data_IF_356539130929
#
_entry.id   IF_356539130929
#
_cell.length_a   1.000
_cell.length_b   1.000
_cell.length_c   1.000
_cell.angle_alpha   90.00
_cell.angle_beta   90.00
_cell.angle_gamma   90.00
#
_symmetry.space_group_name_H-M   'P 1'
#
loop_
_entity.id
_entity.type
_entity.pdbx_description
1 polymer ?
#
# COMPACT_ATOMS: atom_id res chain seq x y z
N UNK A 1 7.21 -17.59 3.94
CA UNK A 1 6.06 -17.22 5.06
C UNK A 1 5.38 -18.78 4.93
N UNK A 2 4.88 -19.49 5.94
CA UNK A 2 3.98 -20.50 5.85
C UNK A 2 2.78 -20.26 5.42
N UNK A 3 1.27 -21.14 5.35
CA UNK A 3 -0.05 -21.23 4.66
C UNK A 3 -0.79 -20.31 5.80
N UNK A 4 -0.26 -20.90 7.52
CA UNK A 4 -1.10 -20.06 8.68
C UNK A 4 -0.85 -18.92 8.84
N UNK A 5 0.43 -18.20 8.80
CA UNK A 5 0.73 -17.37 8.64
C UNK A 5 0.32 -16.50 7.39
N UNK A 6 0.47 -16.70 6.70
CA UNK A 6 0.02 -15.95 5.29
C UNK A 6 -1.60 -14.99 5.42
N UNK A 7 -2.37 -16.29 6.02
CA UNK A 7 -3.58 -16.32 6.33
C UNK A 7 -3.58 -15.25 7.57
N UNK A 8 -3.04 -15.45 8.23
CA UNK A 8 -3.32 -14.42 9.91
C UNK A 8 -3.14 -13.49 9.13
N UNK A 9 -1.73 -13.26 8.61
CA UNK A 9 -1.62 -11.50 7.75
C UNK A 9 -2.61 -10.98 7.27
N UNK A 10 -3.06 -12.02 6.28
CA UNK A 10 -4.08 -11.41 5.23
C UNK A 10 -5.22 -10.92 6.22
N UNK A 11 -5.75 -11.75 7.10
CA UNK A 11 -6.84 -11.37 7.80
C UNK A 11 -6.68 -10.42 8.73
N UNK A 12 -5.72 -9.90 9.29
CA UNK A 12 -5.42 -8.49 9.97
C UNK A 12 -5.22 -7.80 8.88
N UNK A 13 -4.47 -7.42 7.85
CA UNK A 13 -4.70 -6.80 6.74
C UNK A 13 -6.27 -6.13 6.48
N UNK A 14 -7.05 -7.35 6.74
CA UNK A 14 -8.87 -7.21 5.86
C UNK A 14 -9.29 -5.64 7.40
N UNK A 15 -8.94 -6.55 8.47
CA UNK A 15 -9.25 -6.19 10.18
C UNK A 15 -8.76 -4.90 10.17
N UNK A 16 -7.50 -4.50 9.78
CA UNK A 16 -6.50 -3.20 10.01
C UNK A 16 -7.27 -2.13 8.69
N UNK A 17 -7.07 -2.36 7.68
CA UNK A 17 -7.89 -1.50 7.02
C UNK A 17 -9.00 -1.29 7.04
N UNK A 18 -9.65 -2.21 7.57
CA UNK A 18 -11.62 -1.92 7.43
C UNK A 18 -12.40 -1.37 5.91
N UNK A 19 -13.04 -0.55 6.75
CA UNK A 19 -13.50 0.07 4.93
C UNK A 19 -12.64 0.15 3.74
N UNK A 20 -11.68 0.82 4.17
CA UNK A 20 -10.42 1.11 3.21
C UNK A 20 -9.37 -0.13 2.41
N UNK A 21 -9.95 -0.98 2.62
CA UNK A 21 -9.66 -2.34 2.29
C UNK A 21 -9.32 -2.81 0.81
N UNK A 22 -7.77 -2.85 0.75
CA UNK A 22 -7.16 -3.21 -0.94
C UNK A 22 -7.09 -4.84 -1.23
N UNK A 23 -7.84 -5.61 -1.77
CA UNK A 23 -7.15 -6.47 -2.94
C UNK A 23 -5.87 -6.78 -2.24
N UNK A 24 -5.02 -7.38 -1.69
CA UNK A 24 -3.59 -7.60 -2.01
C UNK A 24 -2.91 -7.98 -3.18
N UNK A 25 -3.81 -9.13 -3.96
CA UNK A 25 -3.21 -9.06 -5.32
C UNK A 25 -3.53 -8.40 -6.49
N UNK A 26 -4.57 -7.58 -6.13
CA UNK A 26 -4.49 -6.37 -7.21
C UNK A 26 -3.82 -5.22 -7.02
N UNK A 27 -3.64 -5.05 -5.62
CA UNK A 27 -2.92 -4.31 -5.64
C UNK A 27 -1.77 -4.38 -5.96
N UNK A 28 -1.32 -5.35 -5.72
CA UNK A 28 0.52 -6.06 -5.63
C UNK A 28 0.80 -6.36 -7.20
N UNK A 29 -0.09 -6.63 -7.82
CA UNK A 29 0.00 -6.53 -9.67
C UNK A 29 -0.19 -5.67 -10.52
N UNK A 30 -0.49 -4.32 -9.52
CA UNK A 30 -0.38 -2.61 -9.77
C UNK A 30 0.88 -2.25 -9.98
N UNK A 31 0.90 -2.79 -8.42
CA UNK A 31 2.66 -1.98 -8.03
C UNK A 31 3.52 -3.10 -9.33
N UNK A 32 3.71 -4.03 -9.61
CA UNK A 32 4.31 -4.69 -10.69
C UNK A 32 4.59 -4.08 -11.75
N UNK A 33 3.24 -3.75 -12.19
CA UNK A 33 3.39 -2.99 -13.24
C UNK A 33 3.91 -1.96 -13.92
N UNK A 34 3.75 -0.61 -12.47
CA UNK A 34 4.66 -0.03 -11.83
C UNK A 34 5.88 -0.38 -11.99
N UNK A 35 6.61 -0.68 -11.25
CA UNK A 35 7.68 -0.83 -11.66
C UNK A 35 8.70 -1.76 -13.24
N UNK A 36 7.76 -2.37 -13.59
CA UNK A 36 7.84 -2.48 -15.23
C UNK A 36 7.71 -1.57 -15.96
N UNK A 37 7.19 -0.31 -16.12
CA UNK A 37 6.42 0.66 -16.48
C UNK A 37 7.16 2.11 -15.99
N UNK A 38 7.78 1.93 -14.77
CA UNK A 38 8.06 3.25 -14.25
C UNK A 38 8.00 4.65 -14.80
N UNK A 39 7.21 5.56 -14.50
CA UNK A 39 7.49 6.46 -15.42
C UNK A 39 6.87 6.87 -16.82
N UNK A 40 6.49 5.54 -17.21
CA UNK A 40 6.12 5.85 -18.81
C UNK A 40 4.69 5.93 -18.69
N UNK A 41 3.90 6.35 -19.95
CA UNK A 41 2.41 6.62 -20.06
C UNK A 41 1.90 5.08 -19.83
N UNK A 42 2.76 4.18 -20.33
CA UNK A 42 1.96 2.78 -19.30
C UNK A 42 1.82 2.07 -18.20
N UNK A 43 2.55 3.55 -17.31
CA UNK A 43 2.50 3.23 -15.59
C UNK A 43 0.86 3.74 -15.19
N UNK A 44 0.33 2.85 -14.65
CA UNK A 44 -0.94 3.12 -13.62
C UNK A 44 -0.73 4.32 -12.52
N UNK A 45 0.37 4.09 -12.41
CA UNK A 45 0.81 4.82 -11.01
C UNK A 45 1.82 5.76 -10.58
N UNK A 46 1.76 6.55 -11.86
CA UNK A 46 2.62 7.40 -12.04
C UNK A 46 2.09 9.27 -12.22
N UNK A 47 2.63 9.78 -10.98
CA UNK A 47 2.33 11.64 -10.77
C UNK A 47 3.20 11.92 -12.27
N UNK A 48 3.89 11.31 -13.05
CA UNK A 48 4.38 12.14 -14.12
C UNK A 48 3.12 12.76 -15.08
N UNK A 49 2.67 11.61 -15.50
CA UNK A 49 1.31 12.00 -16.72
C UNK A 49 0.07 12.41 -16.05
N UNK A 50 0.36 12.72 -14.72
CA UNK A 50 -1.15 13.26 -13.65
C UNK A 50 -0.84 14.50 -14.13
N UNK A 51 -2.38 15.67 -14.58
CA UNK A 51 -2.00 17.21 -14.67
C UNK A 51 -2.68 17.43 -13.06
N UNK A 52 -2.87 16.76 -12.58
CA UNK A 52 -3.33 17.07 -11.00
C UNK A 52 -3.17 16.06 -10.18
N UNK A 53 -4.00 16.03 -8.60
CA UNK A 53 -3.92 14.80 -7.66
C UNK A 53 -4.99 13.95 -8.11
N UNK A 54 -6.13 14.71 -8.23
CA UNK A 54 -7.42 13.80 -8.61
C UNK A 54 -7.37 13.35 -9.77
N UNK A 55 -6.53 13.04 -10.83
CA UNK A 55 -6.52 12.74 -11.95
C UNK A 55 -5.47 11.68 -11.52
N UNK A 56 -4.54 11.92 -11.12
CA UNK A 56 -3.91 11.17 -10.92
C UNK A 56 -4.14 9.35 -9.95
N UNK A 57 -5.16 9.77 -8.90
CA UNK A 57 -6.11 9.14 -8.08
C UNK A 57 -7.21 8.31 -8.27
N UNK A 58 -7.67 9.35 -9.72
CA UNK A 58 -8.50 8.33 -10.63
C UNK A 58 -8.04 7.45 -11.54
N UNK A 59 -6.90 7.32 -11.69
CA UNK A 59 -6.67 7.06 -12.70
C UNK A 59 -5.93 5.21 -12.26
N UNK A 60 -5.07 5.68 -10.87
CA UNK A 60 -4.51 4.37 -9.64
C UNK A 60 -6.43 3.63 -9.64
N UNK A 61 -6.93 4.56 -9.16
CA UNK A 61 -8.64 3.83 -8.85
C UNK A 61 -9.35 3.12 -10.21
N UNK A 62 -9.32 3.74 -10.99
CA UNK A 62 -9.78 3.10 -12.68
C UNK A 62 -8.89 1.49 -12.92
N UNK A 63 -7.57 1.81 -12.71
CA UNK A 63 -6.89 0.62 -12.94
C UNK A 63 -7.17 -0.45 -11.58
N UNK A 64 -6.79 -0.15 -10.80
CA UNK A 64 -6.99 -1.18 -9.32
C UNK A 64 -8.54 -1.57 -9.58
N UNK A 65 -9.44 -0.68 -9.93
CA UNK A 65 -11.02 -1.43 -9.94
C UNK A 65 -10.85 -2.81 -11.14
N UNK A 66 -10.26 -2.07 -12.32
CA UNK A 66 -10.20 -3.00 -13.46
C UNK A 66 -8.98 -4.33 -12.90
N UNK A 67 -7.97 -4.91 -11.96
CA UNK A 67 -7.36 -5.55 -11.77
C UNK A 67 -8.08 -6.29 -10.72
N UNK A 68 -8.79 -5.78 -9.39
CA UNK A 68 -9.87 -6.14 -8.43
C UNK A 68 -10.84 -7.32 -9.27
N UNK A 69 -11.71 -6.16 -10.07
CA UNK A 69 -12.43 -7.21 -10.90
C UNK A 69 -11.92 -8.26 -11.17
N UNK A 70 -10.90 -8.66 -12.47
CA UNK A 70 -10.33 -9.73 -13.12
C UNK A 70 -9.96 -11.01 -11.94
N UNK A 71 -9.45 -10.44 -10.81
CA UNK A 71 -8.85 -11.15 -10.27
C UNK A 71 -9.99 -12.27 -8.99
N UNK A 72 -11.09 -11.37 -9.27
CA UNK A 72 -12.23 -12.28 -8.51
C UNK A 72 -12.92 -13.22 -9.39
N UNK A 73 -13.19 -12.48 -11.13
CA UNK A 73 -13.23 -13.60 -12.05
C UNK A 73 -12.65 -14.67 -12.25
N UNK A 74 -11.25 -14.52 -12.37
CA UNK A 74 -10.05 -15.36 -12.60
C UNK A 74 -9.20 -15.59 -12.01
N UNK A 75 -9.00 -16.66 -10.92
CA UNK A 75 -7.74 -16.64 -10.10
C UNK A 75 -6.24 -17.25 -10.15
N UNK A 76 -6.48 -17.50 -11.44
CA UNK A 76 -5.24 -18.24 -12.30
C UNK A 76 -4.38 -16.98 -12.73
N UNK A 77 -4.97 -16.10 -12.38
CA UNK A 77 -3.99 -14.86 -13.21
C UNK A 77 -2.88 -14.19 -12.25
N UNK A 78 -3.30 -14.80 -10.67
CA UNK A 78 -2.40 -14.27 -9.48
C UNK A 78 -1.70 -15.19 -8.38
N UNK A 79 -1.22 -16.16 -9.51
CA UNK A 79 -1.14 -17.47 -8.70
C UNK A 79 0.25 -17.62 -7.70
N UNK A 80 0.86 -16.32 -8.33
CA UNK A 80 1.87 -16.42 -6.95
C UNK A 80 1.73 -15.15 -6.02
N UNK A 81 0.32 -14.70 -5.82
CA UNK A 81 -0.23 -13.50 -5.09
C UNK A 81 -0.91 -14.23 -3.79
N UNK A 82 -0.77 -13.47 -2.41
CA UNK A 82 -1.58 -13.72 -1.64
C UNK A 82 -2.78 -13.77 -2.16
N UNK A 83 -3.59 -14.42 -1.68
CA UNK A 83 -5.10 -14.70 -1.88
C UNK A 83 -6.07 -15.46 -0.83
N UNK A 84 -7.24 -15.12 -0.73
CA UNK A 84 -8.31 -15.48 0.32
C UNK A 84 -9.56 -14.80 -0.27
N UNK A 85 -10.45 -15.20 -1.12
CA UNK A 85 -10.90 -15.25 -1.88
C UNK A 85 -12.32 -14.99 -1.22
N UNK A 86 -12.47 -15.30 -0.32
CA UNK A 86 -13.60 -15.39 0.65
C UNK A 86 -13.41 -13.67 1.60
N UNK A 87 -11.94 -13.33 2.36
CA UNK A 87 -11.79 -12.00 2.40
C UNK A 87 -11.76 -11.13 1.33
N UNK A 88 -11.66 -11.08 0.16
CA UNK A 88 -11.77 -10.60 -1.15
C UNK A 88 -12.89 -10.18 -1.69
N UNK A 89 -13.96 -11.33 -1.39
CA UNK A 89 -14.87 -10.92 -1.80
C UNK A 89 -15.82 -9.91 -0.38
N UNK A 90 -15.66 -10.36 0.58
CA UNK A 90 -16.10 -9.36 1.37
C UNK A 90 -15.55 -7.92 1.76
N UNK A 91 -14.10 -7.96 1.54
CA UNK A 91 -13.19 -6.47 1.49
C UNK A 91 -13.44 -5.55 0.38
N UNK A 92 -14.29 -6.16 -0.89
CA UNK A 92 -15.11 -5.29 -1.70
C UNK A 92 -16.53 -4.89 -1.37
N UNK A 93 -17.18 -6.29 -1.20
CA UNK A 93 -18.45 -5.54 -0.62
C UNK A 93 -18.68 -4.29 0.19
N UNK A 94 -19.67 -3.60 -0.07
CA UNK A 94 -20.22 -2.12 -0.01
C UNK A 94 -20.62 -2.12 1.24
N UNK A 95 -21.17 -3.39 1.93
CA UNK A 95 -22.08 -3.77 2.89
C UNK A 95 -20.85 -4.34 4.19
N UNK A 96 -19.67 -4.49 3.81
CA UNK A 96 -19.03 -4.87 4.97
C UNK A 96 -18.38 -3.49 4.82
N UNK A 97 -18.24 -2.28 3.82
CA UNK A 97 -17.28 -1.15 4.21
C UNK A 97 -18.03 -0.24 4.72
N UNK A 98 -19.49 -0.60 5.00
CA UNK A 98 -20.22 0.45 5.65
C UNK A 98 -20.02 0.01 6.80
N UNK A 99 -20.33 -1.16 7.30
CA UNK A 99 -20.19 -1.86 8.61
C UNK A 99 -19.39 -1.34 9.70
N UNK A 100 -17.89 -1.48 8.83
CA UNK A 100 -16.71 -0.63 9.08
C UNK A 100 -17.15 0.64 9.71
N UNK A 101 -17.44 1.65 8.90
CA UNK A 101 -17.85 3.03 8.75
C UNK A 101 -18.45 2.92 10.45
N UNK A 102 -19.56 2.02 10.51
CA UNK A 102 -20.53 2.30 11.75
C UNK A 102 -20.40 1.77 13.23
N UNK A 103 -18.71 1.01 12.79
CA UNK A 103 -18.01 0.67 13.91
C UNK A 103 -16.88 1.71 14.49
N UNK A 104 -16.55 2.64 13.45
CA UNK A 104 -15.48 4.12 13.28
C UNK A 104 -16.76 4.92 13.59
N UNK A 105 -18.12 5.05 13.76
CA UNK A 105 -18.61 5.87 13.96
C UNK A 105 -18.81 5.60 15.54
N UNK A 106 -19.46 4.79 15.50
CA UNK A 106 -19.90 4.09 16.93
C UNK A 106 -19.23 4.34 18.19
N UNK A 107 -17.81 4.15 17.34
CA UNK A 107 -16.07 3.93 18.25
C UNK A 107 -16.09 5.62 18.88
N UNK A 108 -16.43 6.45 18.25
CA UNK A 108 -16.09 7.89 17.96
C UNK A 108 -17.52 8.68 19.15
N UNK A 109 -18.66 7.70 18.75
CA UNK A 109 -19.75 8.48 19.60
C UNK A 109 -19.11 7.89 21.26
N UNK A 110 -18.70 7.18 21.31
CA UNK A 110 -18.72 6.54 22.56
C UNK A 110 -17.64 7.10 23.85
N UNK A 111 -16.92 7.14 23.13
CA UNK A 111 -14.92 7.42 23.17
C UNK A 111 -14.24 8.89 22.94
N UNK A 112 -14.70 9.07 22.27
CA UNK A 112 -14.42 11.01 21.29
C UNK A 112 -14.53 11.71 22.87
N UNK A 113 -13.63 12.54 23.09
CA UNK A 113 -13.40 13.63 23.98
C UNK A 113 -14.16 15.03 23.16
N UNK A 114 -14.42 14.76 22.33
CA UNK A 114 -15.21 16.14 21.28
C UNK A 114 -15.72 15.79 19.72
N UNK A 115 -16.45 16.04 19.24
CA UNK A 115 -17.59 15.68 18.12
C UNK A 115 -16.59 16.12 17.05
N UNK A 116 -15.14 16.37 17.00
CA UNK A 116 -14.08 16.91 16.05
C UNK A 116 -13.39 15.53 15.54
N UNK A 117 -13.75 14.70 16.35
CA UNK A 117 -12.86 13.54 16.02
C UNK A 117 -13.63 12.54 14.86
N UNK A 118 -14.82 13.13 15.19
CA UNK A 118 -15.56 12.46 13.36
C UNK A 118 -15.06 13.04 11.95
N UNK A 119 -14.67 13.88 12.11
CA UNK A 119 -13.05 14.25 10.84
C UNK A 119 -12.35 13.47 10.59
N UNK A 120 -12.01 12.36 11.33
CA UNK A 120 -11.09 11.10 11.16
C UNK A 120 -11.73 10.61 10.42
N UNK A 121 -13.32 10.21 10.43
CA UNK A 121 -13.91 8.96 9.46
C UNK A 121 -13.43 8.70 8.30
N UNK A 122 -13.38 10.14 7.49
CA UNK A 122 -13.06 10.32 6.24
C UNK A 122 -11.55 9.35 5.70
N UNK A 123 -10.83 9.73 7.07
CA UNK A 123 -9.59 9.21 6.61
C UNK A 123 -9.72 7.17 6.85
N UNK A 124 -10.26 6.90 7.74
CA UNK A 124 -10.25 5.89 7.92
C UNK A 124 -10.87 5.08 6.52
N UNK A 125 -11.77 5.67 5.95
CA UNK A 125 -12.66 5.26 4.43
C UNK A 125 -11.17 5.46 3.13
N UNK A 126 -10.60 5.92 3.43
CA UNK A 126 -9.38 6.69 2.33
C UNK A 126 -8.16 6.12 2.82
N UNK A 127 -7.86 5.17 3.71
CA UNK A 127 -6.40 5.08 4.16
C UNK A 127 -5.61 4.73 3.49
N UNK A 128 -6.00 3.83 2.67
CA UNK A 128 -5.47 2.48 1.58
C UNK A 128 -5.12 3.83 0.38
N UNK A 129 -6.15 4.24 -0.55
CA UNK A 129 -5.80 5.38 -1.16
C UNK A 129 -4.85 6.33 -0.82
N UNK A 130 -5.45 6.95 0.45
CA UNK A 130 -4.87 8.14 0.71
C UNK A 130 -2.59 7.68 0.93
N UNK A 131 -2.43 6.66 1.24
CA UNK A 131 -0.98 5.94 1.92
C UNK A 131 -0.47 6.11 0.56
N UNK A 132 -1.50 5.10 -0.31
CA UNK A 132 -0.80 4.95 -2.23
C UNK A 132 -0.17 5.97 -2.62
N UNK A 133 -1.35 7.42 -2.48
CA UNK A 133 -1.25 8.46 -3.22
C UNK A 133 -0.09 9.26 -2.60
N UNK A 134 0.50 9.29 -1.11
CA UNK A 134 1.62 9.49 -0.49
C UNK A 134 3.02 9.09 -0.91
N UNK A 135 3.11 8.00 -1.06
CA UNK A 135 4.17 7.43 -1.09
C UNK A 135 4.84 7.60 -2.95
N UNK A 136 3.29 7.18 -3.61
CA UNK A 136 3.56 7.14 -4.89
C UNK A 136 3.83 9.10 -5.86
N UNK A 137 2.70 9.54 -5.22
CA UNK A 137 3.31 11.29 -5.58
C UNK A 137 4.69 12.09 -5.13
N UNK A 138 4.68 11.68 -3.72
CA UNK A 138 5.67 12.40 -3.11
C UNK A 138 7.04 11.79 -3.53
N UNK A 139 7.03 9.94 -3.67
CA UNK A 139 8.03 8.94 -3.97
C UNK A 139 8.53 9.92 -5.46
N UNK A 140 8.13 10.06 -6.38
CA UNK A 140 8.46 10.29 -7.57
C UNK A 140 8.56 11.57 -8.01
N UNK A 141 8.74 12.87 -7.06
CA UNK A 141 8.12 14.21 -7.25
C UNK A 141 9.45 14.67 -6.24
N UNK A 142 9.32 14.19 -5.14
CA UNK A 142 10.38 15.25 -3.74
C UNK A 142 10.98 14.53 -3.23
N UNK A 143 12.07 15.14 -3.29
CA UNK A 143 13.62 14.03 -2.42
C UNK A 143 14.79 14.37 -2.75
N UNK A 144 15.70 13.23 -2.36
CA UNK A 144 17.10 12.87 -2.82
C UNK A 144 16.96 11.90 -3.62
N UNK A 145 18.40 11.32 -4.47
CA UNK A 145 18.25 10.26 -5.06
C UNK A 145 20.00 9.52 -4.70
N UNK A 146 19.76 8.48 -4.21
CA UNK A 146 21.31 7.54 -4.11
C UNK A 146 21.76 7.33 -5.44
N UNK A 147 20.16 6.50 -5.99
CA UNK A 147 20.35 6.36 -7.26
C UNK A 147 20.32 7.17 -8.56
N UNK A 148 21.45 8.02 -8.81
CA UNK A 148 20.84 9.19 -9.96
C UNK A 148 20.71 8.34 -11.42
N UNK A 149 21.42 6.77 -11.77
CA UNK A 149 21.57 6.05 -12.86
C UNK A 149 20.45 5.46 -13.18
N UNK A 150 19.32 5.53 -12.56
CA UNK A 150 17.92 4.88 -12.76
C UNK A 150 17.08 5.96 -13.47
N UNK A 151 16.12 5.77 -14.41
CA UNK A 151 16.02 6.14 -15.79
C UNK A 151 14.66 6.68 -15.11
N UNK A 152 13.78 6.09 -14.32
CA UNK A 152 12.65 6.75 -13.47
C UNK A 152 12.85 8.55 -12.53
N UNK A 153 11.49 8.81 -12.11
CA UNK A 153 12.27 9.85 -11.15
C UNK A 153 11.72 9.37 -10.19
N UNK A 154 11.82 8.45 -9.43
CA UNK A 154 12.00 8.17 -7.69
C UNK A 154 12.82 8.75 -6.80
N UNK A 155 12.58 8.79 -5.76
CA UNK A 155 13.05 9.38 -5.20
C UNK A 155 12.80 8.99 -3.68
N UNK A 156 13.61 9.45 -2.78
CA UNK A 156 13.95 9.49 -1.34
C UNK A 156 13.22 10.50 -0.28
N UNK A 157 11.85 10.49 -0.11
CA UNK A 157 11.52 11.87 -0.01
C UNK A 157 11.76 12.39 1.37
N UNK A 158 11.89 11.81 2.26
CA UNK A 158 12.20 12.23 3.78
C UNK A 158 13.54 11.59 4.26
N UNK A 159 14.80 12.21 4.89
CA UNK A 159 15.67 11.24 5.52
C UNK A 159 15.06 10.31 6.58
N UNK A 160 13.86 10.78 7.65
CA UNK A 160 13.64 9.87 8.07
C UNK A 160 12.37 9.25 7.91
N UNK A 161 11.65 8.12 8.14
CA UNK A 161 10.30 8.30 7.33
C UNK A 161 9.75 6.67 8.64
N UNK A 162 8.95 7.21 9.47
CA UNK A 162 8.44 6.81 10.61
C UNK A 162 7.11 6.64 10.26
N UNK A 163 6.15 7.37 9.45
CA UNK A 163 4.60 7.02 9.22
C UNK A 163 4.35 6.03 8.11
N UNK A 164 5.31 6.39 7.22
CA UNK A 164 5.78 5.07 6.23
C UNK A 164 5.95 3.99 5.68
N UNK A 165 6.58 3.64 7.39
CA UNK A 165 7.36 2.52 7.94
C UNK A 165 8.38 2.42 6.43
N UNK A 166 9.53 3.34 5.98
CA UNK A 166 10.26 3.13 5.30
C UNK A 166 10.00 3.42 3.47
N UNK A 167 8.35 3.68 3.02
CA UNK A 167 8.10 3.09 1.57
C UNK A 167 8.45 4.67 1.18
N UNK A 168 9.08 5.59 1.92
CA UNK A 168 9.35 6.82 0.96
C UNK A 168 10.74 7.10 0.75
N UNK A 169 11.36 6.00 0.74
CA UNK A 169 12.63 5.55 0.17
C UNK A 169 12.74 4.81 -1.06
N UNK A 170 11.33 5.41 -1.99
CA UNK A 170 11.65 5.00 -2.86
C UNK A 170 12.72 4.97 -4.50
N UNK A 171 13.14 5.77 -4.25
CA UNK A 171 14.56 5.44 -5.15
C UNK A 171 15.39 4.84 -4.58
N UNK A 172 15.48 3.90 -3.63
CA UNK A 172 16.26 2.88 -3.11
C UNK A 172 15.60 1.33 -3.57
N UNK A 173 14.14 1.45 -3.32
CA UNK A 173 12.85 0.55 -3.81
C UNK A 173 13.04 -0.01 -4.97
N UNK A 174 13.10 1.50 -6.08
CA UNK A 174 13.17 0.83 -7.42
C UNK A 174 14.41 0.70 -7.98
N UNK A 175 15.86 0.80 -6.98
CA UNK A 175 16.83 0.35 -7.25
C UNK A 175 17.39 -1.62 -7.22
N UNK A 176 16.11 -1.85 -6.03
CA UNK A 176 16.36 -3.23 -5.78
C UNK A 176 14.95 -3.53 -5.29
N UNK A 177 14.16 -4.16 -6.44
CA UNK A 177 12.60 -4.13 -5.66
C UNK A 177 12.32 -5.30 -4.77
N UNK A 178 13.29 -6.56 -4.95
CA UNK A 178 12.84 -7.54 -4.35
C UNK A 178 13.51 -7.43 -3.22
N UNK A 179 13.85 -6.79 -2.70
CA UNK A 179 14.98 -6.37 -1.67
C UNK A 179 13.98 -6.11 -0.43
N UNK A 180 13.46 -6.56 0.72
CA UNK A 180 13.12 -6.01 2.22
C UNK A 180 13.23 -4.61 2.51
N UNK A 181 14.31 -4.64 2.60
CA UNK A 181 15.23 -3.72 3.17
C UNK A 181 15.31 -2.13 2.18
N UNK A 182 14.69 -1.11 2.61
CA UNK A 182 14.87 0.21 1.52
C UNK A 182 15.44 1.21 1.82
N UNK A 183 15.90 1.14 3.17
CA UNK A 183 17.27 2.12 3.68
C UNK A 183 18.79 1.65 2.72
N UNK A 184 19.14 2.56 2.51
CA UNK A 184 20.98 2.58 2.06
C UNK A 184 22.17 3.01 3.01
N UNK A 185 21.39 4.44 3.18
CA UNK A 185 22.36 5.16 4.24
C UNK A 185 21.72 5.00 5.58
N UNK A 186 23.20 5.16 6.43
CA UNK A 186 23.28 5.32 7.80
C UNK A 186 22.22 6.04 8.43
N UNK A 187 21.35 7.18 7.83
CA UNK A 187 20.35 7.82 8.91
C UNK A 187 19.07 7.53 8.18
N UNK A 188 18.99 6.69 7.16
CA UNK A 188 17.84 6.12 6.73
C UNK A 188 17.38 5.02 7.61
N UNK A 189 16.22 5.63 8.46
CA UNK A 189 15.46 4.85 9.43
C UNK A 189 14.23 4.32 8.29
N UNK A 190 14.11 2.70 8.55
CA UNK A 190 13.55 1.62 7.87
C UNK A 190 12.94 1.06 8.88
N UNK A 191 11.37 1.30 9.07
CA UNK A 191 10.72 0.69 10.34
C UNK A 191 10.12 -0.58 9.62
N UNK A 192 9.59 -0.61 8.75
CA UNK A 192 9.03 -2.11 7.83
C UNK A 192 10.26 -3.22 7.73
N UNK A 193 11.84 -2.54 7.84
CA UNK A 193 12.33 -3.73 7.44
C UNK A 193 13.30 -3.99 9.07
N UNK A 194 13.00 -3.43 10.12
CA UNK A 194 12.84 -3.27 11.53
C UNK A 194 11.94 -4.29 12.09
N UNK A 195 11.04 -3.94 11.50
CA UNK A 195 9.85 -4.81 11.90
C UNK A 195 9.93 -6.48 10.94
N UNK A 196 9.84 -6.20 10.10
CA UNK A 196 10.39 -7.39 8.82
C UNK A 196 11.59 -8.48 9.76
N UNK A 197 12.56 -7.96 9.96
CA UNK A 197 13.44 -8.52 11.08
C UNK A 197 13.17 -9.08 12.12
N UNK A 198 11.74 -8.71 13.12
CA UNK A 198 11.66 -9.12 14.28
C UNK A 198 10.85 -10.68 13.98
N UNK A 199 9.67 -10.36 13.07
CA UNK A 199 9.50 -11.25 12.54
C UNK A 199 10.07 -12.76 11.98
N UNK A 200 11.10 -12.15 11.15
CA UNK A 200 12.39 -13.11 10.56
C UNK A 200 12.69 -14.39 11.74
N UNK A 201 13.03 -13.19 13.12
CA UNK A 201 13.95 -13.69 14.22
C UNK A 201 12.75 -14.87 15.26
N UNK A 202 11.49 -14.08 14.92
CA UNK A 202 9.92 -14.90 15.67
C UNK A 202 10.43 -16.44 14.88
N UNK A 203 10.59 -16.54 14.07
CA UNK A 203 10.31 -17.51 12.59
C UNK A 203 8.86 -17.46 12.12
N UNK A 204 8.15 -16.56 12.00
CA UNK A 204 6.91 -16.73 11.81
C UNK A 204 7.35 -15.92 10.44
N UNK A 205 8.33 -15.22 9.57
CA UNK A 205 8.74 -15.91 7.92
C UNK A 205 9.73 -15.37 8.39
N UNK A 206 10.99 -16.42 6.88
CA UNK A 206 12.10 -16.44 6.49
C UNK A 206 12.59 -15.22 5.29
N UNK A 207 13.59 -14.71 6.16
CA UNK A 207 14.29 -13.80 4.61
C UNK A 207 15.48 -14.74 4.66
N UNK A 208 15.17 -14.71 2.81
CA UNK A 208 15.88 -15.33 1.69
C UNK A 208 17.30 -14.47 1.28
#
# INVERSE_FOLDING_TARGET
MNYFWEKTFFFLTFLVQGSSFLQPAAYGAMHRKHHSFSDTKKDPHSPVWSNNIFSFMWETFKEYRNLSTQFLIDESKSSDLPRWRFIEVLGESMIVRIFFVSLYSFFYWTYAPSAWFFLLIPFHIFMGPIHGFIVNWFGHKNGYRNHPELSDNSKNTLPVDLLMMGELYQNNHHKSPNKPKFSHRWFELDVGYLFIKALNTLKVIRLV
#
